data_IF_032016301373
#
_entry.id   IF_032016301373
#
_cell.length_a   1.000
_cell.length_b   1.000
_cell.length_c   1.000
_cell.angle_alpha   90.00
_cell.angle_beta   90.00
_cell.angle_gamma   90.00
#
_symmetry.space_group_name_H-M   'P 1'
#
loop_
_entity.id
_entity.type
_entity.pdbx_description
1 polymer ?
#
# COMPACT_ATOMS: atom_id res chain seq x y z
N UNK A 1 -14.78 13.29 26.54
CA UNK A 1 -12.91 12.26 26.14
C UNK A 1 -13.28 10.86 26.68
N UNK A 2 -13.87 10.57 27.82
CA UNK A 2 -14.19 9.34 27.97
C UNK A 2 -14.39 8.18 27.39
N UNK A 3 -15.46 8.59 26.34
CA UNK A 3 -15.92 7.55 25.12
C UNK A 3 -14.74 7.27 24.27
N UNK A 4 -14.04 8.21 24.23
CA UNK A 4 -12.49 8.01 22.62
C UNK A 4 -11.88 7.16 23.60
N UNK A 5 -11.18 7.24 24.71
CA UNK A 5 -10.37 6.25 25.64
C UNK A 5 -11.06 5.13 25.84
N UNK A 6 -12.67 4.75 25.58
CA UNK A 6 -13.45 3.92 25.60
C UNK A 6 -13.16 2.88 24.50
N UNK A 7 -12.69 3.41 23.56
CA UNK A 7 -12.49 2.66 22.50
C UNK A 7 -11.17 1.92 21.84
N UNK A 8 -10.30 2.30 23.13
CA UNK A 8 -8.92 1.70 23.01
C UNK A 8 -7.73 2.57 22.58
N UNK A 9 -8.09 3.93 22.25
CA UNK A 9 -7.32 4.99 21.86
C UNK A 9 -6.61 5.81 23.01
N UNK A 10 -5.58 5.89 23.33
CA UNK A 10 -4.99 6.54 24.50
C UNK A 10 -4.97 8.21 24.20
N UNK A 11 -5.04 9.02 25.21
CA UNK A 11 -5.43 10.54 25.12
C UNK A 11 -4.95 11.73 24.38
N UNK A 12 -3.14 10.92 23.99
CA UNK A 12 -2.50 11.70 23.41
C UNK A 12 -2.56 11.36 21.80
N UNK A 13 -3.17 10.14 21.52
CA UNK A 13 -3.28 9.57 20.04
C UNK A 13 -4.54 10.79 19.33
N UNK A 14 -5.76 10.68 20.74
CA UNK A 14 -6.90 11.89 20.22
C UNK A 14 -6.30 12.86 19.95
N UNK A 15 -5.55 13.59 20.84
CA UNK A 15 -5.34 14.93 20.42
C UNK A 15 -4.57 15.25 18.79
N UNK A 16 -3.65 13.82 18.18
CA UNK A 16 -3.32 13.95 16.47
C UNK A 16 -4.50 13.33 15.58
N UNK A 17 -5.58 12.58 16.44
CA UNK A 17 -6.85 12.36 15.08
C UNK A 17 -7.33 13.48 14.79
N UNK A 18 -7.83 14.42 16.17
CA UNK A 18 -8.82 15.08 15.74
C UNK A 18 -7.83 16.58 15.25
N UNK A 19 -6.72 16.84 15.23
CA UNK A 19 -6.19 17.41 14.62
C UNK A 19 -5.83 17.33 13.18
N UNK A 20 -5.36 15.69 12.98
CA UNK A 20 -5.60 15.98 11.67
C UNK A 20 -6.80 15.63 10.73
N UNK A 21 -8.23 15.20 11.53
CA UNK A 21 -9.17 15.01 11.22
C UNK A 21 -10.47 15.68 12.10
N UNK A 22 -10.61 17.00 12.07
CA UNK A 22 -11.22 17.92 13.13
C UNK A 22 -12.95 17.74 12.81
N UNK A 23 -13.41 17.18 11.52
CA UNK A 23 -14.76 16.66 11.51
C UNK A 23 -15.09 15.31 12.49
N UNK A 24 -13.89 14.48 12.62
CA UNK A 24 -14.62 14.03 13.47
C UNK A 24 -15.17 14.36 14.79
N UNK A 25 -15.18 15.12 15.24
CA UNK A 25 -16.28 15.84 16.30
C UNK A 25 -17.52 15.94 15.98
N UNK A 26 -17.82 15.81 14.42
CA UNK A 26 -19.12 15.73 14.01
C UNK A 26 -20.10 15.01 13.96
N UNK A 27 -19.37 13.19 14.40
CA UNK A 27 -19.70 12.43 13.94
C UNK A 27 -20.51 11.89 15.69
N UNK A 28 -21.66 11.01 15.31
CA UNK A 28 -22.23 10.12 16.25
C UNK A 28 -21.44 9.20 17.03
N UNK A 29 -21.74 8.94 18.22
CA UNK A 29 -21.07 8.16 19.21
C UNK A 29 -21.24 6.99 18.63
N UNK A 30 -22.67 6.33 18.11
CA UNK A 30 -22.95 5.55 17.43
C UNK A 30 -21.82 4.95 16.19
N UNK A 31 -21.88 6.25 15.58
CA UNK A 31 -21.07 5.59 13.93
C UNK A 31 -19.41 5.46 14.25
N UNK A 32 -18.89 6.40 15.76
CA UNK A 32 -17.81 5.80 15.31
C UNK A 32 -17.31 4.21 16.82
N UNK A 33 -18.80 4.01 17.27
CA UNK A 33 -18.52 2.73 17.80
C UNK A 33 -18.60 1.34 16.98
N UNK A 34 -19.48 1.89 15.72
CA UNK A 34 -19.79 1.19 14.50
C UNK A 34 -18.50 1.04 13.65
N UNK A 35 -17.84 2.21 13.39
CA UNK A 35 -16.45 1.24 13.14
C UNK A 35 -15.80 0.72 13.69
N UNK A 36 -15.58 1.25 15.00
CA UNK A 36 -14.18 0.46 15.64
C UNK A 36 -14.66 -1.09 15.81
N UNK A 37 -15.79 -1.39 16.35
CA UNK A 37 -16.57 -2.67 16.12
C UNK A 37 -16.55 -3.36 15.07
N UNK A 38 -16.56 -2.83 13.81
CA UNK A 38 -16.15 -3.34 12.01
C UNK A 38 -14.58 -3.75 12.30
N UNK A 39 -13.48 -3.01 12.48
CA UNK A 39 -12.27 -3.15 12.73
C UNK A 39 -12.50 -4.38 13.65
N UNK A 40 -12.87 -4.39 14.87
CA UNK A 40 -12.41 -6.20 15.56
C UNK A 40 -13.01 -6.78 15.05
N UNK A 41 -14.32 -6.85 14.21
CA UNK A 41 -14.86 -8.01 13.63
C UNK A 41 -13.67 -8.49 12.44
N UNK A 42 -13.29 -7.70 11.92
CA UNK A 42 -12.15 -7.75 10.84
C UNK A 42 -10.64 -8.31 11.48
N UNK A 43 -10.70 -8.52 12.46
CA UNK A 43 -9.27 -9.35 13.54
C UNK A 43 -8.54 -8.43 13.90
N UNK A 44 -8.78 -7.40 13.88
CA UNK A 44 -7.42 -6.12 14.48
C UNK A 44 -7.44 -6.14 16.21
N UNK A 45 -6.42 -5.99 16.62
CA UNK A 45 -6.72 -5.87 18.56
C UNK A 45 -6.77 -4.16 18.70
N UNK A 46 -7.36 -4.09 19.52
CA UNK A 46 -7.07 -2.72 20.03
C UNK A 46 -5.76 -1.58 20.05
N UNK A 47 -4.94 -2.01 20.45
CA UNK A 47 -3.44 -1.71 19.57
C UNK A 47 -3.26 -1.43 18.16
N UNK A 48 -3.84 -1.97 17.45
CA UNK A 48 -3.93 -2.27 15.51
C UNK A 48 -4.93 -1.29 15.53
N UNK A 49 -6.23 -1.02 15.88
CA UNK A 49 -7.21 -0.27 15.91
C UNK A 49 -6.95 1.15 16.35
N UNK A 50 -6.07 1.32 17.04
CA UNK A 50 -6.02 2.50 17.53
C UNK A 50 -4.80 3.26 16.86
N UNK A 51 -3.29 2.63 16.09
CA UNK A 51 -3.01 2.79 15.17
C UNK A 51 -3.66 3.32 13.84
N UNK A 52 -4.57 2.34 13.41
CA UNK A 52 -5.35 2.56 12.26
C UNK A 52 -6.06 4.51 12.56
N UNK A 53 -6.77 4.21 13.41
CA UNK A 53 -7.50 5.74 13.83
C UNK A 53 -6.43 6.54 13.83
N UNK A 54 -5.60 6.63 14.52
CA UNK A 54 -4.25 7.63 14.30
C UNK A 54 -3.46 7.87 12.95
N UNK A 55 -3.59 6.95 12.11
CA UNK A 55 -2.92 7.10 11.00
C UNK A 55 -3.97 7.21 9.64
N UNK A 56 -5.05 6.96 9.61
CA UNK A 56 -6.14 6.94 9.15
C UNK A 56 -7.47 7.73 9.50
N UNK A 57 -7.84 8.33 10.06
CA UNK A 57 -9.23 9.13 11.12
C UNK A 57 -9.89 8.69 9.95
N UNK A 58 -10.23 9.58 8.53
CA UNK A 58 -10.98 9.51 7.07
C UNK A 58 -11.75 8.55 7.56
N UNK A 59 -11.28 6.80 8.67
CA UNK A 59 -12.16 5.95 7.76
C UNK A 59 -13.43 5.59 8.34
N UNK A 60 -13.59 6.95 9.50
CA UNK A 60 -14.82 7.16 10.17
C UNK A 60 -15.88 7.72 9.51
N UNK A 61 -15.39 8.41 8.58
CA UNK A 61 -16.35 9.09 7.48
C UNK A 61 -16.99 7.77 6.40
N UNK A 62 -16.24 6.87 6.69
CA UNK A 62 -17.53 5.98 5.34
C UNK A 62 -18.25 5.33 6.13
N UNK A 63 -19.20 4.93 5.24
CA UNK A 63 -20.31 3.77 5.64
C UNK A 63 -19.93 2.18 5.65
N UNK A 64 -20.02 2.03 7.30
CA UNK A 64 -19.97 0.18 7.77
C UNK A 64 -20.35 -0.43 6.42
N UNK A 65 -21.43 -0.37 6.52
CA UNK A 65 -22.36 -1.48 5.39
C UNK A 65 -22.41 -0.91 3.80
N UNK A 66 -22.69 0.19 3.43
CA UNK A 66 -22.39 0.86 2.04
C UNK A 66 -20.80 0.58 1.24
N UNK A 67 -20.04 0.63 2.87
CA UNK A 67 -18.38 1.12 1.67
C UNK A 67 -17.60 -0.04 2.15
N UNK A 68 -17.33 0.28 3.62
CA UNK A 68 -16.27 -0.94 4.16
C UNK A 68 -16.85 -2.48 4.14
N UNK A 69 -17.77 -3.13 4.21
CA UNK A 69 -18.53 -4.03 3.89
C UNK A 69 -18.00 -5.05 2.67
N UNK A 70 -18.35 -4.35 1.40
CA UNK A 70 -18.68 -4.51 0.34
C UNK A 70 -16.94 -4.17 0.04
N UNK A 71 -16.20 -3.36 0.31
CA UNK A 71 -14.60 -3.84 -0.11
C UNK A 71 -14.05 -5.07 0.79
N UNK A 72 -14.58 -5.08 2.50
CA UNK A 72 -13.88 -6.19 2.74
C UNK A 72 -14.27 -7.51 1.64
N UNK A 73 -15.80 -7.54 1.69
CA UNK A 73 -16.07 -8.91 0.90
C UNK A 73 -15.16 -9.03 -0.71
N UNK A 74 -15.00 -8.02 -1.27
CA UNK A 74 -14.42 -7.72 -2.65
C UNK A 74 -12.78 -8.16 -2.21
N UNK A 75 -12.38 -7.59 -1.01
CA UNK A 75 -10.74 -8.32 -0.86
C UNK A 75 -10.74 -9.80 -0.75
N UNK A 76 -11.87 -10.28 0.60
CA UNK A 76 -11.69 -11.61 0.71
C UNK A 76 -12.24 -12.69 -0.42
N UNK A 77 -12.54 -11.93 -1.65
CA UNK A 77 -12.62 -12.86 -2.67
C UNK A 77 -11.63 -12.87 -3.20
N UNK A 78 -10.49 -12.03 -3.37
CA UNK A 78 -9.53 -12.18 -4.28
C UNK A 78 -8.60 -13.06 -3.43
N UNK A 79 -8.82 -13.70 -2.29
CA UNK A 79 -7.89 -14.06 -1.27
C UNK A 79 -6.54 -13.18 -0.42
N UNK A 80 -7.48 -12.00 -0.02
CA UNK A 80 -6.82 -11.01 1.02
C UNK A 80 -6.75 -11.14 2.12
N UNK A 81 -6.08 -11.03 3.13
CA UNK A 81 -6.14 -11.07 4.74
C UNK A 81 -6.22 -9.60 4.82
N UNK A 82 -8.12 -9.43 5.02
CA UNK A 82 -8.31 -8.26 5.16
C UNK A 82 -8.14 -7.41 6.45
N UNK A 83 -7.91 -8.08 7.36
CA UNK A 83 -7.22 -7.54 8.67
C UNK A 83 -5.84 -6.72 8.73
N UNK A 84 -4.91 -7.50 7.76
CA UNK A 84 -3.58 -7.17 7.55
C UNK A 84 -3.58 -5.69 6.65
N UNK A 85 -4.56 -5.64 5.42
CA UNK A 85 -4.73 -5.18 4.45
C UNK A 85 -5.04 -3.65 5.63
N UNK A 86 -6.24 -3.34 6.11
CA UNK A 86 -6.66 -2.71 6.80
C UNK A 86 -5.98 -1.91 7.86
N UNK A 87 -4.96 -2.52 8.38
CA UNK A 87 -3.85 -2.17 9.83
C UNK A 87 -2.40 -1.41 8.55
N UNK A 88 -2.54 -2.50 7.28
CA UNK A 88 -1.17 -1.69 6.40
C UNK A 88 -1.36 -0.73 5.43
N UNK A 89 -2.81 -0.59 5.05
CA UNK A 89 -3.34 0.41 4.20
C UNK A 89 -4.74 0.74 4.08
N UNK A 90 -5.46 1.55 5.40
CA UNK A 90 -6.85 1.43 5.33
C UNK A 90 -7.63 2.18 4.43
N UNK A 91 -6.86 3.28 3.95
CA UNK A 91 -7.09 4.47 2.91
C UNK A 91 -7.78 3.55 1.67
N UNK A 92 -6.87 1.92 1.75
CA UNK A 92 -7.46 1.35 0.32
C UNK A 92 -9.05 0.86 0.21
N UNK A 93 -9.96 1.18 1.48
CA UNK A 93 -11.43 0.57 1.79
C UNK A 93 -12.07 1.91 1.12
N UNK A 94 -11.48 2.99 1.48
CA UNK A 94 -12.33 4.70 0.76
C UNK A 94 -12.14 4.32 -0.95
N UNK A 95 -11.61 3.39 -1.61
CA UNK A 95 -11.70 3.34 -3.16
C UNK A 95 -12.95 2.96 -3.58
N UNK A 96 -13.06 3.38 -4.93
CA UNK A 96 -13.90 2.68 -5.41
C UNK A 96 -13.90 1.21 -6.08
N UNK A 97 -14.83 0.16 -5.70
CA UNK A 97 -14.54 -0.88 -6.34
C UNK A 97 -14.68 -0.78 -7.73
N UNK A 98 -15.79 -0.06 -8.57
CA UNK A 98 -16.18 -0.34 -9.57
C UNK A 98 -14.69 0.29 -10.33
N UNK A 99 -14.62 1.56 -10.20
CA UNK A 99 -13.67 2.77 -11.02
C UNK A 99 -12.52 3.07 -10.36
N UNK A 100 -11.74 2.02 -9.21
CA UNK A 100 -10.38 1.91 -8.84
C UNK A 100 -10.25 0.62 -9.28
N UNK A 101 -10.42 0.32 -7.84
CA UNK A 101 -9.85 -1.91 -7.32
C UNK A 101 -10.18 -2.57 -8.42
N UNK A 102 -11.00 -2.80 -9.10
CA UNK A 102 -11.65 -3.68 -10.34
C UNK A 102 -10.82 -3.74 -11.17
N UNK A 103 -10.65 -2.13 -12.03
CA UNK A 103 -9.77 -2.01 -13.15
C UNK A 103 -8.28 -2.28 -13.30
N UNK A 104 -7.99 -2.35 -11.55
CA UNK A 104 -6.10 -2.28 -11.26
C UNK A 104 -6.03 -3.99 -11.44
N UNK A 105 -7.30 -4.40 -10.95
CA UNK A 105 -7.30 -5.88 -10.43
C UNK A 105 -6.90 -6.35 -11.89
N UNK A 106 -7.87 -6.29 -12.77
CA UNK A 106 -8.17 -6.91 -14.24
C UNK A 106 -7.28 -6.45 -15.26
N UNK A 107 -6.10 -4.78 -14.69
CA UNK A 107 -4.58 -4.82 -15.74
C UNK A 107 -4.07 -5.97 -15.15
N UNK A 108 -3.61 -5.86 -13.76
CA UNK A 108 -3.06 -7.43 -13.17
C UNK A 108 -3.01 -8.82 -13.76
N UNK A 109 -4.35 -8.67 -13.72
CA UNK A 109 -4.67 -10.25 -14.33
C UNK A 109 -4.54 -9.97 -16.00
N UNK A 110 -4.71 -9.34 -16.43
CA UNK A 110 -4.42 -9.64 -17.79
C UNK A 110 -3.02 -9.19 -18.72
N UNK A 111 -1.75 -9.22 -17.72
CA UNK A 111 -0.99 -9.12 -17.28
C UNK A 111 -0.19 -10.12 -17.28
N UNK A 112 -0.52 -11.42 -16.99
CA UNK A 112 -0.75 -12.78 -16.23
C UNK A 112 -0.46 -12.73 -15.03
N UNK A 113 -0.90 -11.99 -14.63
CA UNK A 113 -0.60 -12.03 -12.81
C UNK A 113 -1.96 -13.36 -12.38
N UNK A 114 -1.51 -13.93 -11.54
CA UNK A 114 -2.52 -14.70 -10.89
C UNK A 114 -3.83 -14.07 -9.80
N UNK A 115 -4.59 -14.45 -9.41
CA UNK A 115 -5.39 -13.84 -8.77
C UNK A 115 -4.48 -13.90 -6.91
N UNK A 116 -3.68 -15.03 -6.58
CA UNK A 116 -3.11 -15.03 -5.57
C UNK A 116 -1.76 -14.59 -5.85
N UNK A 117 -1.18 -14.11 -6.42
CA UNK A 117 -0.21 -13.19 -6.45
C UNK A 117 -0.62 -11.63 -6.87
N UNK A 118 -1.73 -11.20 -6.86
CA UNK A 118 -2.08 -9.84 -7.12
C UNK A 118 -2.81 -9.69 -5.66
N UNK A 119 -3.21 -10.83 -4.64
CA UNK A 119 -3.76 -10.69 -3.85
C UNK A 119 -2.45 -10.24 -2.58
N UNK A 120 -1.45 -11.13 -2.58
CA UNK A 120 0.19 -10.87 -2.44
C UNK A 120 0.97 -9.42 -2.15
N UNK A 121 0.37 -9.20 -3.87
CA UNK A 121 0.70 -7.52 -3.78
C UNK A 121 0.46 -6.59 -2.92
N UNK A 122 -1.00 -6.97 -3.03
CA UNK A 122 -1.99 -5.87 -2.50
C UNK A 122 -1.76 -5.59 -0.98
N UNK A 123 -1.56 -7.22 -0.33
CA UNK A 123 -1.60 -7.31 1.24
C UNK A 123 -0.01 -6.24 1.70
N UNK A 124 0.83 -6.85 0.86
CA UNK A 124 2.23 -6.41 0.20
C UNK A 124 2.16 -4.63 0.28
N UNK A 125 1.12 -3.74 -0.29
CA UNK A 125 1.23 -2.78 -0.82
C UNK A 125 0.00 -2.35 -1.28
N UNK A 126 -1.22 -2.04 -0.65
CA UNK A 126 -2.22 -1.34 -0.71
C UNK A 126 -2.50 -0.40 -1.47
N UNK A 127 -1.81 0.39 -0.97
CA UNK A 127 -1.56 1.75 -2.28
C UNK A 127 -1.63 1.75 -3.59
N UNK A 128 -1.08 0.43 -3.96
CA UNK A 128 -1.20 0.21 -5.24
C UNK A 128 -2.01 0.59 -5.97
N UNK A 129 -3.84 0.40 -5.76
CA UNK A 129 -5.06 0.61 -6.07
C UNK A 129 -5.37 2.25 -5.88
N UNK A 130 -4.24 3.00 -5.34
CA UNK A 130 -4.40 4.48 -5.78
C UNK A 130 -3.65 4.95 -6.37
N UNK A 131 -3.37 4.58 -7.44
CA UNK A 131 -2.53 4.99 -8.79
C UNK A 131 -3.87 4.79 -9.57
N UNK A 132 -3.60 5.53 -11.02
CA UNK A 132 -4.25 5.17 -11.74
C UNK A 132 -3.93 4.57 -12.86
N UNK A 133 -4.80 4.09 -13.70
CA UNK A 133 -4.32 3.23 -14.57
C UNK A 133 -3.73 3.22 -15.25
N UNK A 134 -3.49 4.42 -16.17
CA UNK A 134 -2.09 4.95 -16.89
C UNK A 134 -1.13 5.19 -16.27
N UNK A 135 -1.30 5.59 -15.19
CA UNK A 135 0.23 5.59 -14.47
C UNK A 135 1.11 3.85 -14.01
N UNK A 136 -0.37 3.39 -13.53
CA UNK A 136 0.77 1.77 -13.91
C UNK A 136 1.18 1.30 -14.94
N UNK A 137 0.05 1.55 -16.31
CA UNK A 137 0.62 1.21 -17.87
C UNK A 137 2.04 2.05 -18.24
N UNK A 138 2.19 3.15 -18.08
CA UNK A 138 3.47 3.68 -17.56
C UNK A 138 4.64 2.93 -17.39
N UNK A 139 4.51 2.52 -15.95
CA UNK A 139 5.22 1.82 -14.93
C UNK A 139 5.52 0.50 -15.63
N UNK A 140 4.50 -0.27 -15.73
CA UNK A 140 4.74 -1.53 -16.58
C UNK A 140 5.24 -1.67 -17.47
N UNK A 141 4.96 -0.50 -19.02
CA UNK A 141 5.83 -0.73 -19.90
C UNK A 141 7.39 -0.63 -19.64
N UNK A 142 7.41 -0.02 -19.22
CA UNK A 142 9.38 0.81 -18.44
C UNK A 142 9.63 -0.95 -17.94
N UNK A 143 8.98 -1.13 -16.58
CA UNK A 143 9.19 -2.37 -16.21
C UNK A 143 9.94 -3.58 -17.39
N UNK A 144 8.63 -3.64 -18.22
CA UNK A 144 9.11 -4.97 -19.23
C UNK A 144 10.49 -4.41 -20.11
N UNK A 145 11.02 -3.35 -20.52
CA UNK A 145 12.30 -2.81 -20.70
C UNK A 145 13.79 -3.20 -19.60
N UNK A 146 13.34 -2.92 -18.68
CA UNK A 146 14.47 -3.23 -17.78
C UNK A 146 14.95 -4.72 -17.62
N UNK A 147 14.24 -6.04 -18.08
CA UNK A 147 14.27 -7.29 -18.24
C UNK A 147 14.16 -7.92 -17.10
N UNK A 148 13.37 -7.08 -15.89
CA UNK A 148 13.59 -8.37 -14.35
C UNK A 148 12.16 -9.13 -15.14
N UNK A 149 12.65 -10.46 -14.01
CA UNK A 149 11.12 -11.44 -13.89
C UNK A 149 9.91 -10.60 -13.25
N UNK A 150 8.73 -10.75 -14.05
CA UNK A 150 7.61 -10.22 -13.41
C UNK A 150 7.46 -10.87 -11.57
N UNK A 151 7.60 -12.00 -11.16
CA UNK A 151 7.93 -12.33 -10.19
C UNK A 151 8.48 -11.20 -9.03
N UNK A 152 9.61 -10.31 -9.56
CA UNK A 152 9.99 -8.93 -9.11
C UNK A 152 9.05 -8.29 -8.35
N UNK A 153 7.72 -7.92 -8.99
CA UNK A 153 6.68 -7.32 -8.77
C UNK A 153 6.03 -7.75 -7.85
N UNK A 154 6.13 -9.24 -7.65
CA UNK A 154 5.27 -9.74 -6.36
C UNK A 154 5.77 -9.69 -4.97
N UNK A 155 7.18 -9.83 -5.11
CA UNK A 155 7.95 -9.55 -4.09
C UNK A 155 7.95 -8.12 -3.99
N UNK A 156 7.80 -7.32 -4.79
CA UNK A 156 8.08 -5.79 -4.36
C UNK A 156 7.11 -4.69 -5.19
N UNK A 157 6.20 -4.72 -4.92
CA UNK A 157 4.86 -4.23 -5.64
C UNK A 157 5.01 -2.81 -5.67
N UNK A 158 5.98 -2.44 -4.40
CA UNK A 158 6.39 -1.13 -4.08
C UNK A 158 6.94 -0.61 -5.41
N UNK A 159 7.80 -1.02 -6.36
CA UNK A 159 8.07 -0.40 -7.61
C UNK A 159 6.88 0.36 -7.96
N UNK A 160 5.46 0.28 -8.21
CA UNK A 160 4.33 1.45 -8.88
C UNK A 160 4.35 2.11 -8.00
N UNK A 161 5.10 2.58 -6.64
CA UNK A 161 5.10 3.67 -5.97
C UNK A 161 6.54 4.74 -6.28
N UNK A 162 7.23 4.63 -7.47
CA UNK A 162 8.48 5.20 -7.08
C UNK A 162 8.21 5.84 -8.38
N UNK A 163 8.43 7.62 -8.46
CA UNK A 163 8.29 8.13 -9.62
C UNK A 163 9.62 7.24 -10.91
N UNK A 164 8.41 7.08 -12.07
CA UNK A 164 9.23 6.92 -12.77
C UNK A 164 10.32 7.69 -13.74
N UNK A 165 9.88 8.82 -13.33
CA UNK A 165 11.06 9.72 -14.07
C UNK A 165 12.15 9.79 -13.21
N UNK A 166 12.02 10.67 -11.90
CA UNK A 166 12.44 10.98 -10.82
C UNK A 166 13.50 9.65 -9.96
N UNK A 167 13.09 8.29 -10.33
CA UNK A 167 13.26 7.50 -9.45
C UNK A 167 14.20 6.07 -10.32
N UNK A 168 13.02 5.53 -11.03
CA UNK A 168 13.26 4.48 -11.46
C UNK A 168 13.89 4.36 -12.47
N UNK A 169 13.94 5.37 -13.74
CA UNK A 169 14.32 5.79 -15.07
C UNK A 169 15.99 6.15 -14.48
N UNK A 170 16.33 7.09 -13.95
CA UNK A 170 17.77 7.40 -13.54
C UNK A 170 18.50 6.44 -13.16
N UNK A 171 18.10 5.51 -11.81
CA UNK A 171 18.78 4.44 -11.41
C UNK A 171 18.87 3.05 -12.21
N UNK A 172 18.41 3.07 -13.21
CA UNK A 172 18.15 1.94 -14.33
C UNK A 172 19.02 2.80 -15.41
N UNK A 173 19.46 3.98 -15.66
CA UNK A 173 20.49 4.08 -16.21
C UNK A 173 21.69 4.19 -16.14
N UNK A 174 21.90 4.76 -14.45
CA UNK A 174 23.43 4.55 -14.15
C UNK A 174 23.58 2.97 -13.92
N UNK A 175 22.96 1.87 -13.81
CA UNK A 175 22.94 0.51 -13.74
C UNK A 175 23.65 -0.23 -14.89
N UNK A 176 22.60 0.50 -16.13
CA UNK A 176 23.07 -0.05 -17.35
C UNK A 176 24.28 0.72 -17.53
N UNK A 177 24.55 2.00 -17.93
CA UNK A 177 26.02 2.49 -18.09
C UNK A 177 27.16 2.14 -17.33
N UNK A 178 27.01 1.04 -16.17
CA UNK A 178 27.69 0.49 -15.28
C UNK A 178 28.38 -0.84 -15.77
N UNK A 179 27.27 -1.47 -16.48
CA UNK A 179 26.77 -3.09 -16.59
C UNK A 179 26.97 -3.59 -14.97
N UNK A 180 25.90 -2.95 -14.41
CA UNK A 180 26.14 -3.48 -13.19
C UNK A 180 24.16 -3.88 -12.62
N UNK A 181 24.04 -5.17 -12.54
CA UNK A 181 22.69 -5.87 -11.94
C UNK A 181 21.90 -5.68 -10.52
N UNK A 182 21.67 -5.23 -9.87
CA UNK A 182 21.01 -5.02 -8.55
C UNK A 182 19.60 -5.41 -8.30
N UNK A 183 19.25 -6.22 -7.26
CA UNK A 183 17.50 -6.46 -7.17
C UNK A 183 16.84 -5.06 -7.23
N UNK A 184 15.58 -5.17 -7.56
CA UNK A 184 14.81 -4.04 -7.99
C UNK A 184 14.44 -3.37 -6.94
N UNK A 185 14.35 -3.99 -5.54
CA UNK A 185 14.10 -3.50 -4.25
C UNK A 185 15.66 -2.47 -3.65
N UNK A 186 16.85 -3.29 -3.72
CA UNK A 186 17.58 -2.44 -3.92
C UNK A 186 18.35 -1.03 -4.57
N UNK A 187 17.71 -1.41 -5.77
CA UNK A 187 17.56 -0.20 -6.94
C UNK A 187 17.06 0.63 -6.27
N UNK A 188 15.84 0.88 -5.77
CA UNK A 188 14.74 1.24 -5.84
C UNK A 188 14.64 2.25 -3.90
N UNK A 189 14.85 1.36 -3.18
CA UNK A 189 14.13 1.45 -2.11
C UNK A 189 15.36 2.00 -0.94
N UNK A 190 16.50 1.74 -1.63
CA UNK A 190 17.69 2.67 -0.31
C UNK A 190 17.57 4.22 -0.96
N UNK A 191 18.21 5.06 0.11
CA UNK A 191 18.87 5.87 0.30
C UNK A 191 19.99 6.43 -1.18
N UNK A 192 20.16 7.50 -1.24
CA UNK A 192 21.23 8.01 -2.50
C UNK A 192 22.44 7.37 -2.25
N UNK A 193 22.66 7.90 -0.83
CA UNK A 193 24.26 7.12 -0.77
C UNK A 193 24.15 5.36 -0.15
N UNK A 194 22.74 5.31 0.25
CA UNK A 194 23.01 3.14 -0.26
C UNK A 194 23.28 2.74 -1.37
N UNK A 195 22.30 3.04 -2.39
CA UNK A 195 22.28 3.38 -3.60
C UNK A 195 23.89 3.08 -4.26
N UNK A 196 24.58 4.65 -3.85
CA UNK A 196 25.59 4.37 -4.39
C UNK A 196 26.85 3.63 -4.11
N UNK A 197 26.52 3.49 -2.38
CA UNK A 197 26.83 1.99 -1.56
C UNK A 197 26.92 0.55 -2.19
N UNK A 198 26.02 0.59 -2.53
CA UNK A 198 25.40 -0.46 -3.66
C UNK A 198 25.44 -0.96 -4.20
N UNK A 199 26.26 0.12 -5.39
CA UNK A 199 25.99 -0.07 -7.09
C UNK A 199 27.97 -0.39 -6.69
N UNK A 200 28.61 0.09 -5.85
CA UNK A 200 30.51 0.02 -5.92
C UNK A 200 30.43 -1.22 -5.02
N UNK A 201 29.64 -1.46 -4.22
CA UNK A 201 29.99 -2.87 -3.75
C UNK A 201 30.04 -4.35 -4.88
N UNK A 202 28.43 -3.80 -5.98
CA UNK A 202 28.36 -5.10 -7.03
C UNK A 202 29.79 -5.06 -7.73
N UNK A 203 29.84 -3.75 -8.41
CA UNK A 203 31.04 -3.03 -9.07
C UNK A 203 31.91 -3.66 -9.03
N UNK A 204 32.50 -3.66 -7.75
CA UNK A 204 33.92 -4.57 -6.98
C UNK A 204 33.87 -5.54 -7.30
N UNK A 205 32.65 -6.88 -6.98
CA UNK A 205 32.65 -7.94 -6.90
C UNK A 205 33.02 -8.37 -8.62
N UNK A 206 32.27 -7.33 -9.98
CA UNK A 206 32.31 -8.14 -11.11
C UNK A 206 33.85 -8.06 -11.71
N UNK A 207 34.79 -7.24 -10.21
CA UNK A 207 36.24 -6.51 -11.13
C UNK A 207 36.84 -8.03 -10.53
N UNK A 208 36.92 -8.27 -9.07
CA UNK A 208 37.46 -9.42 -8.85
C UNK A 208 36.93 -10.75 -8.83
N UNK A 209 35.58 -11.30 -9.98
CA UNK A 209 35.32 -12.25 -10.63
C UNK A 209 35.94 -12.61 -11.94
#
# INVERSE_FOLDING_TARGET
MTFLEELGVDKEQWAKVIYRFPALLTYSRPKLRATVDFLYEMGLSAECVSKVLTRCPNIISYSVEDKLRPATEYFRSMGVDVGVLLYRCPQTFGLSIEANIKPATEFFKDKGFSMTEIATMVSRYGALYTFSLAKLVLKWEFFLTMGYPRTELVKFPQYFGYSLEERIKPRFGIMTDKGVRLLLNQMLSLSEDGFNKALKRKLQKLIDN
#
